data_IF_579692374438
#
_entry.id   IF_579692374438
#
_cell.length_a   1.000
_cell.length_b   1.000
_cell.length_c   1.000
_cell.angle_alpha   90.00
_cell.angle_beta   90.00
_cell.angle_gamma   90.00
#
_symmetry.space_group_name_H-M   'P 1'
#
loop_
_entity.id
_entity.type
_entity.pdbx_description
1 polymer ?
#
# COMPACT_ATOMS: atom_id res chain seq x y z
N UNK A 1 9.47 -2.76 -32.13
CA UNK A 1 9.35 -3.53 -30.47
C UNK A 1 8.37 -3.14 -29.90
N UNK A 2 7.41 -4.14 -29.72
CA UNK A 2 6.56 -3.97 -28.42
C UNK A 2 7.17 -4.00 -27.01
N UNK A 3 6.72 -3.25 -26.21
CA UNK A 3 7.31 -2.79 -24.51
C UNK A 3 7.12 -4.31 -24.23
N UNK A 4 7.47 -5.10 -23.86
CA UNK A 4 7.16 -6.03 -22.50
C UNK A 4 7.79 -6.02 -21.34
N UNK A 5 7.02 -5.49 -20.55
CA UNK A 5 7.20 -5.23 -19.19
C UNK A 5 7.81 -6.73 -18.61
N UNK A 6 9.36 -6.93 -17.73
CA UNK A 6 9.63 -7.55 -16.86
C UNK A 6 8.15 -8.42 -15.90
N UNK A 7 8.08 -9.39 -16.06
CA UNK A 7 7.42 -9.75 -15.12
C UNK A 7 8.20 -10.96 -14.06
N UNK A 8 8.43 -10.69 -12.63
CA UNK A 8 9.03 -11.36 -12.09
C UNK A 8 8.37 -12.61 -11.13
N UNK A 9 7.07 -12.52 -11.79
CA UNK A 9 6.31 -13.90 -11.22
C UNK A 9 5.35 -14.58 -12.42
N UNK A 10 4.98 -15.11 -12.26
CA UNK A 10 3.75 -16.00 -13.49
C UNK A 10 2.50 -15.23 -12.90
N UNK A 11 2.15 -15.08 -13.64
CA UNK A 11 0.65 -14.41 -13.72
C UNK A 11 -0.21 -15.85 -12.87
N UNK A 12 -1.40 -15.29 -12.02
CA UNK A 12 -2.05 -15.91 -11.53
C UNK A 12 -3.73 -16.10 -12.28
N UNK A 13 -3.85 -15.11 -13.19
CA UNK A 13 -5.16 -15.41 -14.00
C UNK A 13 -5.96 -14.55 -13.72
N UNK A 14 -6.07 -13.53 -12.40
CA UNK A 14 -6.99 -13.06 -11.56
C UNK A 14 -6.54 -11.26 -11.73
N UNK A 15 -7.79 -10.68 -12.78
CA UNK A 15 -7.59 -8.92 -12.50
C UNK A 15 -8.16 -8.13 -11.53
N UNK A 16 -7.53 -7.63 -10.54
CA UNK A 16 -8.02 -6.94 -9.56
C UNK A 16 -8.39 -5.88 -10.19
N UNK A 17 -9.41 -5.48 -9.39
CA UNK A 17 -10.38 -4.07 -9.45
C UNK A 17 -10.34 -3.46 -8.45
N UNK A 18 -10.84 -3.90 -6.90
CA UNK A 18 -11.17 -2.93 -6.05
C UNK A 18 -10.07 -3.71 -4.60
N UNK A 19 -10.00 -3.37 -3.75
CA UNK A 19 -9.71 -3.54 -2.64
C UNK A 19 -10.02 -3.38 -1.52
N UNK A 20 -10.53 -3.79 -0.57
CA UNK A 20 -11.05 -3.07 0.93
C UNK A 20 -10.90 -4.15 1.99
N UNK A 21 -10.51 -3.49 2.88
CA UNK A 21 -10.28 -4.64 4.45
C UNK A 21 -9.34 -6.20 3.87
N UNK A 22 -10.28 -7.40 4.35
CA UNK A 22 -9.90 -8.38 4.24
C UNK A 22 -10.07 -8.86 2.81
N UNK A 23 -10.57 -7.95 1.85
CA UNK A 23 -11.29 -8.26 0.28
C UNK A 23 -11.05 -8.07 -0.70
N UNK A 24 -10.73 -8.47 -1.51
CA UNK A 24 -10.28 -8.04 -2.77
C UNK A 24 -11.65 -8.11 -4.18
N UNK A 25 -12.03 -7.53 -4.99
CA UNK A 25 -12.53 -7.77 -6.05
C UNK A 25 -12.00 -7.62 -7.49
N UNK A 26 -12.66 -9.03 -8.36
CA UNK A 26 -11.83 -8.80 -9.56
C UNK A 26 -12.79 -7.93 -10.75
N UNK A 27 -12.16 -8.05 -11.82
CA UNK A 27 -13.06 -6.78 -12.85
C UNK A 27 -14.74 -7.18 -13.34
N UNK A 28 -15.11 -8.34 -12.42
CA UNK A 28 -16.52 -8.69 -12.74
C UNK A 28 -17.72 -8.57 -11.29
N UNK A 29 -16.56 -8.01 -10.68
CA UNK A 29 -17.37 -8.03 -9.39
C UNK A 29 -17.27 -8.96 -8.17
N UNK A 30 -16.48 -10.26 -8.59
CA UNK A 30 -16.74 -10.92 -7.98
C UNK A 30 -15.85 -11.03 -6.56
N UNK A 31 -16.66 -11.51 -5.31
CA UNK A 31 -15.56 -11.20 -4.17
C UNK A 31 -14.96 -12.24 -3.76
N UNK A 32 -13.56 -11.93 -2.67
CA UNK A 32 -12.27 -12.89 -2.69
C UNK A 32 -11.82 -12.72 -1.46
N UNK A 33 -11.81 -13.50 -0.08
CA UNK A 33 -11.13 -13.20 0.66
C UNK A 33 -9.78 -13.27 0.90
N UNK A 34 -9.11 -12.29 1.09
CA UNK A 34 -7.62 -12.64 0.92
C UNK A 34 -6.81 -12.69 1.80
N UNK A 35 -6.03 -14.25 1.28
CA UNK A 35 -4.96 -14.75 2.50
C UNK A 35 -3.67 -14.81 1.97
N UNK A 36 -3.33 -13.50 0.81
CA UNK A 36 -2.34 -13.81 0.62
C UNK A 36 -1.32 -12.17 1.07
N UNK A 37 -2.76 -11.25 1.04
CA UNK A 37 -2.16 -9.97 1.86
C UNK A 37 -1.11 -9.04 1.24
N UNK A 38 -0.49 -9.35 0.16
CA UNK A 38 0.80 -8.96 -0.87
C UNK A 38 2.08 -9.01 -0.08
N UNK A 39 2.02 -10.48 0.29
CA UNK A 39 3.40 -10.85 1.48
C UNK A 39 2.85 -10.06 2.77
N UNK A 40 1.85 -9.50 3.77
CA UNK A 40 1.78 -9.21 4.81
C UNK A 40 1.78 -7.66 4.54
N UNK A 41 2.05 -7.14 3.60
CA UNK A 41 2.00 -5.64 3.27
C UNK A 41 0.93 -4.93 3.69
N UNK A 42 -0.57 -5.90 3.27
CA UNK A 42 -1.49 -5.41 3.62
C UNK A 42 -2.27 -6.14 4.93
N UNK A 43 -1.36 -6.46 5.81
CA UNK A 43 -2.31 -6.86 7.16
C UNK A 43 -3.46 -6.62 8.15
N UNK A 44 -3.11 -5.27 8.05
CA UNK A 44 -4.34 -4.39 8.81
C UNK A 44 -5.80 -4.29 7.50
N UNK A 45 -5.62 -5.32 6.57
CA UNK A 45 -6.72 -4.69 5.46
C UNK A 45 -5.84 -3.51 3.99
N UNK A 46 -7.16 -3.38 3.27
CA UNK A 46 -6.76 -3.02 2.15
C UNK A 46 -7.63 -1.51 2.46
N UNK A 47 -6.72 -0.67 2.17
CA UNK A 47 -7.32 0.62 2.36
C UNK A 47 -8.06 1.03 3.66
N UNK A 48 -7.54 0.81 4.88
CA UNK A 48 -7.84 0.96 5.80
C UNK A 48 -8.06 2.29 6.44
N UNK A 49 -8.96 3.33 6.61
CA UNK A 49 -9.42 4.35 6.34
C UNK A 49 -8.58 5.54 7.59
N UNK A 50 -8.11 5.01 8.58
CA UNK A 50 -6.81 5.23 9.23
C UNK A 50 -5.50 5.91 8.45
N UNK A 51 -5.42 4.86 7.89
CA UNK A 51 -3.86 4.58 7.24
C UNK A 51 -3.85 5.52 5.40
N UNK A 52 -4.97 5.71 5.16
CA UNK A 52 -5.31 6.10 3.55
C UNK A 52 -5.49 7.69 3.95
N UNK A 53 -6.17 8.28 5.09
CA UNK A 53 -6.85 9.18 5.55
C UNK A 53 -5.14 9.91 6.30
N UNK A 54 -3.88 9.66 7.08
CA UNK A 54 -2.87 9.78 7.20
C UNK A 54 -1.95 10.32 6.12
N UNK A 55 -1.94 9.18 4.85
CA UNK A 55 -1.50 9.33 3.51
C UNK A 55 -1.65 10.46 3.18
N UNK A 56 -2.81 10.77 2.83
CA UNK A 56 -3.83 11.99 2.59
C UNK A 56 -2.98 13.30 2.97
N UNK A 57 -3.52 13.37 4.13
CA UNK A 57 -2.61 14.89 5.08
C UNK A 57 -0.82 14.76 4.58
N UNK A 58 -0.52 13.67 4.68
CA UNK A 58 1.01 13.57 4.49
C UNK A 58 1.24 14.20 3.19
N UNK A 59 0.64 13.55 1.85
CA UNK A 59 1.03 14.12 0.92
C UNK A 59 0.88 15.66 0.63
N UNK A 60 -0.60 16.41 1.08
CA UNK A 60 -0.41 17.48 1.28
C UNK A 60 0.22 18.10 1.79
N UNK A 61 1.41 18.03 2.51
CA UNK A 61 2.57 18.77 2.76
C UNK A 61 4.09 18.11 1.89
N UNK A 62 4.26 16.70 1.50
CA UNK A 62 5.22 16.63 0.96
C UNK A 62 5.48 15.03 0.87
N UNK A 63 5.49 14.56 -0.60
CA UNK A 63 5.93 13.13 -0.78
C UNK A 63 7.21 12.51 -0.24
N UNK A 64 8.90 13.07 -0.24
CA UNK A 64 9.59 12.44 0.00
C UNK A 64 10.72 13.63 0.30
N UNK A 65 11.21 12.90 1.19
CA UNK A 65 12.10 14.05 1.63
C UNK A 65 13.26 13.59 2.06
N UNK A 66 14.70 14.08 1.84
CA UNK A 66 15.73 12.97 2.25
C UNK A 66 15.82 13.06 3.60
N UNK A 67 16.44 12.12 4.39
CA UNK A 67 17.05 11.86 5.80
C UNK A 67 18.13 13.22 5.94
N UNK A 68 18.60 13.45 5.38
CA UNK A 68 19.54 15.02 5.63
C UNK A 68 18.75 16.01 6.24
N UNK A 69 17.57 16.49 5.55
CA UNK A 69 17.05 17.47 6.23
C UNK A 69 15.79 16.93 7.79
N UNK A 70 15.58 17.78 8.66
CA UNK A 70 14.53 17.71 9.68
C UNK A 70 13.07 17.96 9.63
N UNK A 71 12.59 17.13 10.08
CA UNK A 71 10.90 17.07 9.33
C UNK A 71 10.40 16.06 10.84
N UNK A 72 8.91 17.12 11.19
CA UNK A 72 8.25 16.55 12.38
C UNK A 72 7.75 15.24 12.09
N UNK A 73 7.89 14.75 11.19
CA UNK A 73 7.86 13.15 10.90
C UNK A 73 8.87 12.45 11.21
N UNK A 74 9.82 12.61 10.27
CA UNK A 74 11.56 11.77 11.10
C UNK A 74 11.29 12.03 12.67
N UNK A 75 11.08 12.92 13.66
CA UNK A 75 11.17 13.04 14.93
C UNK A 75 10.12 12.63 15.63
N UNK A 76 8.98 12.49 14.93
CA UNK A 76 8.21 11.34 15.36
C UNK A 76 8.26 9.61 15.40
N UNK A 77 8.59 9.65 14.26
CA UNK A 77 9.02 8.17 13.81
C UNK A 77 10.57 7.78 14.74
N UNK A 78 11.45 8.37 14.75
CA UNK A 78 12.70 8.19 15.96
C UNK A 78 11.98 7.98 17.19
N UNK A 79 11.33 9.05 17.63
CA UNK A 79 10.30 8.34 19.30
C UNK A 79 9.52 7.22 19.12
N UNK A 80 9.06 7.12 18.47
CA UNK A 80 8.30 5.40 18.00
C UNK A 80 9.12 4.25 18.06
N UNK A 81 10.31 4.60 17.54
CA UNK A 81 10.88 3.32 17.46
C UNK A 81 11.94 3.13 18.29
N UNK A 82 12.44 4.27 18.88
CA UNK A 82 13.25 4.60 19.83
C UNK A 82 12.62 4.29 20.98
N UNK A 83 12.60 3.48 22.18
CA UNK A 83 12.41 3.58 23.95
C UNK A 83 13.58 4.09 23.48
#
# INVERSE_FOLDING_TARGET
>A
MTPSLIRFAAPRGLRIAKAEGQYVWDAEGRRYLDFYMGYGAAFLGHRHPKIVNALKEQLDKYMTISPAFDTEILDRCLDRLGR
#
